data_IF_572819180777
#
_entry.id   IF_572819180777
#
_cell.length_a   1.000
_cell.length_b   1.000
_cell.length_c   1.000
_cell.angle_alpha   90.00
_cell.angle_beta   90.00
_cell.angle_gamma   90.00
#
_symmetry.space_group_name_H-M   'P 1'
#
loop_
_entity.id
_entity.type
_entity.pdbx_description
1 polymer ?
#
# COMPACT_ATOMS: atom_id res chain seq x y z
N UNK A 1 20.95 -0.35 2.61
CA UNK A 1 20.23 -0.62 3.57
C UNK A 1 18.98 -0.42 3.39
N UNK A 2 18.09 -1.28 3.45
CA UNK A 2 16.26 -1.15 3.01
C UNK A 2 15.83 -0.06 4.19
N UNK A 3 14.81 0.49 3.66
CA UNK A 3 14.39 1.68 4.48
C UNK A 3 12.98 0.91 4.53
N UNK A 4 12.12 1.35 6.32
CA UNK A 4 11.20 0.73 6.32
C UNK A 4 9.69 1.34 6.56
N UNK A 5 8.66 1.46 6.06
CA UNK A 5 7.38 2.22 6.07
C UNK A 5 6.72 1.44 6.90
N UNK A 6 5.44 2.39 8.26
CA UNK A 6 4.64 1.70 8.69
C UNK A 6 3.56 1.71 8.07
N UNK A 7 2.91 0.62 7.70
CA UNK A 7 1.57 0.55 7.22
C UNK A 7 0.18 1.36 8.07
N UNK A 8 -0.34 2.32 9.06
CA UNK A 8 -0.91 2.64 9.56
C UNK A 8 -2.35 1.76 9.55
N UNK A 9 -2.93 1.12 8.53
CA UNK A 9 -4.11 0.55 8.25
C UNK A 9 -3.86 -0.66 8.96
N UNK A 10 -2.74 -1.19 9.83
CA UNK A 10 -2.98 -2.47 10.75
C UNK A 10 -2.16 -1.92 11.78
N UNK A 11 -0.70 -1.67 11.83
CA UNK A 11 0.38 -0.89 12.72
C UNK A 11 -0.39 0.25 13.60
N UNK A 12 -0.67 0.46 14.56
CA UNK A 12 -1.46 1.33 15.44
C UNK A 12 -2.59 1.29 15.20
N UNK A 13 -3.56 0.70 14.52
CA UNK A 13 -4.98 0.79 14.15
C UNK A 13 -5.88 1.54 14.84
N UNK A 14 -5.61 1.01 16.34
CA UNK A 14 -6.28 1.11 17.41
C UNK A 14 -6.22 2.85 18.45
N UNK A 15 -5.37 3.76 17.66
CA UNK A 15 -5.29 4.59 17.93
C UNK A 15 -5.28 6.20 16.78
N UNK A 16 -5.61 6.84 17.40
CA UNK A 16 -5.89 8.22 15.83
C UNK A 16 -4.11 8.14 15.77
N UNK A 17 -5.17 8.51 14.02
CA UNK A 17 -3.96 8.37 12.92
C UNK A 17 -2.73 9.39 12.98
N UNK A 18 -2.72 10.71 13.83
CA UNK A 18 -1.56 11.64 13.78
C UNK A 18 -0.84 10.82 15.26
N UNK A 19 -1.59 10.15 16.22
CA UNK A 19 -0.60 9.69 17.57
C UNK A 19 0.09 8.63 16.82
N UNK A 20 -0.49 7.92 15.97
CA UNK A 20 0.27 6.54 15.41
C UNK A 20 1.51 6.99 14.26
N UNK A 21 1.06 8.23 13.89
CA UNK A 21 2.54 9.01 12.89
C UNK A 21 3.47 9.22 13.92
N UNK A 22 3.40 9.81 14.84
CA UNK A 22 4.08 9.83 16.28
C UNK A 22 4.32 8.28 16.62
N UNK A 23 4.22 7.42 17.03
CA UNK A 23 4.59 6.13 16.98
C UNK A 23 5.35 5.35 16.44
N UNK A 24 5.18 5.57 15.21
CA UNK A 24 5.78 4.94 14.14
C UNK A 24 7.21 5.65 14.23
N UNK A 25 7.58 7.04 14.39
CA UNK A 25 8.54 7.84 14.25
C UNK A 25 9.48 6.96 15.53
N UNK A 26 9.00 7.22 16.83
CA UNK A 26 9.74 6.56 18.20
C UNK A 26 9.93 5.39 18.07
N UNK A 27 9.15 4.40 17.41
CA UNK A 27 9.75 2.78 16.45
C UNK A 27 10.70 2.95 16.01
N UNK A 28 11.17 3.71 14.87
CA UNK A 28 12.18 4.17 14.67
C UNK A 28 11.63 3.74 12.41
N UNK A 29 10.75 3.79 12.28
CA UNK A 29 10.26 4.20 10.98
C UNK A 29 10.24 4.46 10.21
N UNK A 30 10.81 4.85 8.61
CA UNK A 30 11.45 6.30 7.63
C UNK A 30 10.47 7.18 7.26
N UNK A 31 9.41 6.07 7.16
CA UNK A 31 8.00 6.68 6.21
C UNK A 31 6.82 5.87 6.92
N UNK A 32 5.77 6.47 7.14
CA UNK A 32 4.41 5.84 7.51
C UNK A 32 3.62 5.61 5.26
N UNK A 33 2.51 4.70 6.04
CA UNK A 33 1.51 5.03 4.94
C UNK A 33 0.29 4.67 5.62
N UNK A 34 -1.02 4.71 5.00
CA UNK A 34 -2.34 4.45 5.29
C UNK A 34 -3.22 4.19 4.74
N UNK A 35 -4.48 2.88 5.18
CA UNK A 35 -5.68 3.25 4.14
C UNK A 35 -6.68 4.52 3.96
N UNK A 36 -7.44 4.73 5.08
CA UNK A 36 -8.32 5.51 5.06
C UNK A 36 -8.15 6.74 5.95
N UNK A 37 -7.32 7.59 5.47
CA UNK A 37 -7.51 8.86 6.63
C UNK A 37 -8.75 9.66 6.61
N UNK A 38 -9.60 9.78 6.31
CA UNK A 38 -10.37 10.91 5.58
C UNK A 38 -11.20 11.04 6.79
N UNK A 39 -11.39 10.27 8.05
CA UNK A 39 -11.68 10.92 9.19
C UNK A 39 -11.52 11.57 10.05
N UNK A 40 -9.50 11.97 9.66
CA UNK A 40 -9.15 12.53 10.21
C UNK A 40 -9.02 14.01 9.47
N UNK A 41 -9.31 15.53 9.83
CA UNK A 41 -8.45 16.46 9.48
C UNK A 41 -7.17 16.49 8.86
N UNK A 42 -6.92 16.65 7.49
CA UNK A 42 -5.91 17.45 6.86
C UNK A 42 -4.36 18.04 7.51
N UNK A 43 -5.29 19.16 7.86
CA UNK A 43 -4.24 19.93 8.85
C UNK A 43 -3.64 19.11 10.25
N UNK A 44 -3.94 17.83 10.79
CA UNK A 44 -3.50 17.45 11.84
C UNK A 44 -2.60 16.34 11.09
N UNK A 45 -3.07 15.63 10.00
CA UNK A 45 -2.38 14.84 9.71
C UNK A 45 -0.86 15.48 9.49
N UNK A 46 -0.76 16.73 8.70
CA UNK A 46 0.13 17.41 8.01
C UNK A 46 1.22 17.76 9.35
N UNK A 47 0.21 18.47 10.22
CA UNK A 47 0.94 18.94 11.74
C UNK A 47 1.91 17.55 11.74
N UNK A 48 1.38 16.43 12.13
CA UNK A 48 2.09 15.02 12.63
C UNK A 48 3.43 14.72 12.00
N UNK A 49 3.00 14.97 10.53
CA UNK A 49 4.15 14.25 9.45
C UNK A 49 5.00 15.57 9.71
N UNK A 50 5.09 16.65 9.76
CA UNK A 50 5.73 17.63 9.95
C UNK A 50 6.91 17.60 11.17
N UNK A 51 5.60 17.63 12.20
CA UNK A 51 6.40 17.09 13.70
C UNK A 51 7.45 16.22 13.82
N UNK A 52 7.42 14.89 12.60
CA UNK A 52 7.98 13.76 12.94
C UNK A 52 9.05 13.99 11.79
N UNK A 53 9.09 14.62 10.72
CA UNK A 53 9.72 14.33 9.58
C UNK A 53 9.46 12.88 8.80
N UNK A 54 8.32 12.48 9.24
CA UNK A 54 8.44 11.90 8.23
C UNK A 54 7.28 11.61 6.82
N UNK A 55 7.78 11.21 6.08
CA UNK A 55 6.62 10.86 4.69
C UNK A 55 5.41 10.29 4.75
N UNK A 56 4.23 10.75 4.40
CA UNK A 56 3.37 9.43 3.76
C UNK A 56 3.54 9.39 2.67
N UNK A 57 4.26 7.80 2.07
CA UNK A 57 3.99 7.16 1.38
C UNK A 57 2.59 6.85 0.11
N UNK A 58 1.53 6.74 0.37
CA UNK A 58 0.47 6.38 0.09
C UNK A 58 -0.81 6.13 1.01
N UNK A 59 -1.76 6.27 0.18
CA UNK A 59 -3.07 6.24 0.79
C UNK A 59 -4.37 5.58 -0.11
N UNK A 60 -5.15 4.83 0.41
CA UNK A 60 -6.37 3.66 -0.54
C UNK A 60 -7.29 4.97 -0.71
N UNK A 61 -7.67 5.21 -1.77
CA UNK A 61 -9.36 5.39 -2.25
C UNK A 61 -10.59 5.01 -1.30
N UNK A 62 -11.73 5.92 -1.27
CA UNK A 62 -12.36 4.87 -0.29
C UNK A 62 -12.98 3.68 -0.93
N UNK A 63 -12.92 2.88 0.30
CA UNK A 63 -13.14 1.35 -0.05
C UNK A 63 -14.73 0.81 -0.34
N UNK A 64 -15.90 1.22 -0.01
CA UNK A 64 -17.31 1.50 -0.51
C UNK A 64 -17.58 0.97 0.40
N UNK A 65 -19.00 0.55 0.60
CA UNK A 65 -19.71 0.55 1.66
C UNK A 65 -20.12 -1.02 2.12
N UNK A 66 -20.14 -1.31 3.24
CA UNK A 66 -19.67 -2.70 3.58
C UNK A 66 -20.49 -4.02 2.83
N UNK A 67 -21.96 -3.01 1.92
CA UNK A 67 -22.77 -3.93 1.06
C UNK A 67 -21.57 -4.63 -0.16
N UNK A 68 -21.17 -3.39 -0.72
CA UNK A 68 -20.41 -3.71 -1.78
C UNK A 68 -18.89 -4.68 -1.22
N UNK A 69 -18.27 -5.22 -0.18
CA UNK A 69 -17.46 -6.11 -0.09
C UNK A 69 -16.39 -5.44 0.83
N UNK A 70 -16.34 -4.15 0.21
CA UNK A 70 -15.36 -2.83 1.17
C UNK A 70 -13.47 -2.62 0.25
N UNK A 71 -13.60 -3.41 -0.88
CA UNK A 71 -12.74 -3.55 -1.52
C UNK A 71 -12.17 -2.25 -2.72
N UNK A 72 -13.27 -1.35 -2.83
CA UNK A 72 -13.41 -0.20 -3.36
C UNK A 72 -14.22 -0.78 -4.67
N UNK A 73 -14.39 0.17 -5.60
CA UNK A 73 -15.23 0.62 -6.47
C UNK A 73 -14.76 0.80 -7.89
N UNK A 74 -14.05 0.47 -8.34
CA UNK A 74 -13.06 1.20 -9.53
C UNK A 74 -13.30 0.28 -10.56
N UNK A 75 -13.60 -1.24 -10.33
CA UNK A 75 -13.94 -1.99 -11.17
C UNK A 75 -15.51 -2.52 -11.60
N UNK A 76 -16.26 -1.89 -10.54
CA UNK A 76 -17.38 -2.21 -10.59
C UNK A 76 -18.44 -1.80 -11.44
N UNK A 77 -18.88 -1.97 -12.55
CA UNK A 77 -20.10 -2.13 -13.55
C UNK A 77 -21.46 -1.18 -12.67
N UNK A 78 -21.66 0.04 -13.24
CA UNK A 78 -22.32 0.91 -12.62
C UNK A 78 -21.94 1.54 -11.72
N UNK A 79 -21.09 1.54 -11.21
CA UNK A 79 -20.47 2.49 -9.69
C UNK A 79 -19.50 3.34 -10.09
N UNK A 80 -19.33 3.81 -11.76
CA UNK A 80 -18.65 4.60 -12.36
C UNK A 80 -18.63 6.50 -11.37
N UNK A 81 -19.28 6.75 -11.36
CA UNK A 81 -19.45 7.67 -10.62
C UNK A 81 -19.24 7.75 -9.10
N UNK A 82 -19.57 7.02 -8.29
CA UNK A 82 -19.22 6.81 -7.19
C UNK A 82 -17.51 6.61 -6.85
N UNK A 83 -17.30 5.45 -7.96
CA UNK A 83 -15.38 5.25 -8.06
C UNK A 83 -14.62 6.57 -8.24
N UNK A 84 -15.33 7.64 -9.16
CA UNK A 84 -14.78 9.04 -9.09
C UNK A 84 -14.64 9.70 -8.16
N UNK A 85 -15.78 10.22 -7.59
CA UNK A 85 -16.02 10.71 -6.11
C UNK A 85 -14.79 10.01 -5.49
N UNK A 86 -14.69 9.20 -5.41
CA UNK A 86 -14.03 7.87 -4.11
C UNK A 86 -11.88 8.52 -4.76
N UNK A 87 -11.83 8.75 -6.20
CA UNK A 87 -10.53 9.09 -7.03
C UNK A 87 -10.42 10.24 -6.46
N UNK A 88 -11.60 11.33 -6.79
CA UNK A 88 -11.05 12.67 -6.51
C UNK A 88 -11.37 13.20 -4.73
N UNK A 89 -12.03 12.69 -3.89
CA UNK A 89 -11.23 13.00 -2.88
C UNK A 89 -9.73 12.07 -2.16
N UNK A 90 -9.23 11.05 -2.42
CA UNK A 90 -7.98 10.50 -2.09
C UNK A 90 -7.08 11.16 -2.73
N UNK A 91 -7.12 12.05 -4.14
CA UNK A 91 -6.17 12.59 -4.58
C UNK A 91 -6.22 13.94 -3.80
N UNK A 92 -7.33 14.78 -3.67
CA UNK A 92 -7.03 16.05 -2.74
C UNK A 92 -6.69 15.60 -1.71
N UNK A 93 -7.12 14.65 -1.14
CA UNK A 93 -6.94 14.48 0.54
C UNK A 93 -5.40 14.37 0.25
N UNK A 94 -4.55 13.39 -0.67
CA UNK A 94 -3.08 12.95 -0.32
C UNK A 94 -2.30 14.33 -1.39
N UNK A 95 -3.16 15.13 -1.86
CA UNK A 95 -2.30 16.83 -2.23
C UNK A 95 -2.21 17.62 -1.11
N UNK A 96 -3.61 17.46 -0.10
CA UNK A 96 -3.37 18.04 1.03
C UNK A 96 -2.16 17.92 2.15
N UNK A 97 -1.81 16.41 2.32
CA UNK A 97 -1.10 16.27 3.48
C UNK A 97 0.28 15.54 2.62
N UNK A 98 0.95 16.22 1.37
CA UNK A 98 1.77 15.20 1.01
C UNK A 98 2.29 14.50 0.93
N UNK A 99 1.48 13.67 0.35
CA UNK A 99 1.42 11.84 0.18
C UNK A 99 2.21 11.68 -1.36
N UNK A 100 2.27 10.73 -1.56
CA UNK A 100 3.33 10.58 -2.73
C UNK A 100 2.50 9.82 -3.76
N UNK A 101 1.71 9.08 -2.90
CA UNK A 101 0.70 8.11 -4.17
C UNK A 101 -0.87 7.47 -3.05
N UNK A 102 -1.47 7.38 -4.14
CA UNK A 102 -2.77 7.01 -4.41
C UNK A 102 -3.44 5.60 -4.60
N UNK A 103 -3.60 4.32 -3.95
CA UNK A 103 -3.77 3.53 -4.07
C UNK A 103 -5.15 3.14 -4.68
N UNK A 104 -5.60 2.97 -6.03
CA UNK A 104 -6.89 3.17 -6.41
C UNK A 104 -7.81 1.40 -5.99
N UNK A 105 -8.39 1.74 -5.61
CA UNK A 105 -8.72 -0.18 -5.40
C UNK A 105 -10.28 -0.90 -6.16
N UNK A 106 -10.37 -1.59 -7.09
CA UNK A 106 -10.84 -2.15 -7.75
C UNK A 106 -11.80 -2.56 -7.47
N UNK A 107 -12.05 -3.41 -6.46
CA UNK A 107 -13.61 -3.78 -5.49
C UNK A 107 -13.74 -4.88 -6.21
N UNK A 108 -14.96 -5.56 -6.32
CA UNK A 108 -15.00 -6.94 -6.06
C UNK A 108 -16.00 -7.27 -7.90
N UNK A 109 -15.45 -7.35 -9.06
CA UNK A 109 -16.37 -7.37 -9.87
C UNK A 109 -15.69 -8.81 -10.88
N UNK A 110 -16.07 -9.30 -12.08
CA UNK A 110 -15.82 -9.99 -13.29
C UNK A 110 -16.26 -9.74 -14.18
N UNK A 111 -15.47 -10.14 -15.42
CA UNK A 111 -15.97 -9.58 -16.48
C UNK A 111 -15.33 -8.73 -17.58
N UNK A 112 -15.25 -8.90 -18.59
CA UNK A 112 -14.90 -7.51 -19.65
C UNK A 112 -15.23 -6.32 -19.16
N UNK A 113 -16.99 -6.56 -18.62
CA UNK A 113 -17.21 -5.26 -18.58
C UNK A 113 -16.76 -4.46 -17.44
N UNK A 114 -16.39 -4.85 -16.40
CA UNK A 114 -15.20 -4.50 -15.00
C UNK A 114 -14.03 -4.25 -15.90
N UNK A 115 -13.36 -5.20 -16.56
CA UNK A 115 -12.01 -4.59 -16.70
C UNK A 115 -11.97 -3.21 -17.91
N UNK A 116 -13.25 -3.04 -18.77
CA UNK A 116 -13.49 -1.85 -19.00
C UNK A 116 -13.44 -0.44 -18.23
N UNK A 117 -14.20 -0.75 -17.29
CA UNK A 117 -15.01 -0.17 -15.95
C UNK A 117 -13.45 0.84 -15.53
N UNK A 118 -12.84 -0.61 -15.05
CA UNK A 118 -11.67 -0.45 -14.45
C UNK A 118 -10.29 0.47 -14.91
N UNK A 119 -10.54 0.48 -16.32
CA UNK A 119 -8.97 1.13 -17.35
C UNK A 119 -9.33 2.30 -17.26
N UNK A 120 -10.74 2.63 -17.97
CA UNK A 120 -11.28 3.94 -17.68
C UNK A 120 -11.41 4.81 -16.50
N UNK A 121 -11.28 3.94 -15.31
CA UNK A 121 -11.33 5.14 -14.28
C UNK A 121 -9.89 4.96 -13.83
N UNK A 122 -8.74 4.12 -13.90
CA UNK A 122 -7.60 4.47 -13.69
C UNK A 122 -7.05 5.56 -15.01
N UNK A 123 -7.63 5.68 -16.18
CA UNK A 123 -6.91 6.73 -17.09
C UNK A 123 -7.79 8.27 -16.63
N UNK A 124 -8.53 8.17 -15.65
CA UNK A 124 -9.65 9.47 -15.14
C UNK A 124 -8.29 9.71 -13.71
N UNK A 125 -8.29 8.34 -12.94
CA UNK A 125 -7.09 8.96 -11.66
C UNK A 125 -6.01 9.09 -12.11
N UNK A 126 -5.38 8.66 -13.30
CA UNK A 126 -3.88 9.40 -13.56
C UNK A 126 -3.91 10.44 -14.14
N UNK A 127 -4.87 11.16 -15.02
CA UNK A 127 -5.07 12.36 -15.49
C UNK A 127 -5.79 13.52 -14.13
N UNK A 128 -5.95 13.33 -13.24
CA UNK A 128 -6.20 13.89 -12.10
C UNK A 128 -4.96 13.70 -11.29
N UNK A 129 -4.06 12.91 -11.03
CA UNK A 129 -2.96 13.28 -10.57
C UNK A 129 -1.83 14.08 -10.72
N UNK A 130 -2.21 13.77 -12.02
CA UNK A 130 -0.96 14.66 -12.46
C UNK A 130 -0.49 16.05 -12.20
N UNK A 131 -1.72 16.58 -11.80
CA UNK A 131 -1.71 18.43 -11.15
C UNK A 131 -1.09 18.09 -9.90
N UNK A 132 -1.03 17.16 -9.02
CA UNK A 132 -0.77 16.87 -8.32
C UNK A 132 1.36 16.35 -7.99
N UNK A 133 1.42 15.66 -8.70
CA UNK A 133 2.72 14.64 -8.84
C UNK A 133 2.36 13.70 -7.93
N UNK A 134 1.08 13.14 -8.25
CA UNK A 134 0.79 12.21 -7.60
C UNK A 134 0.88 10.57 -8.42
N UNK A 135 1.46 9.79 -7.61
CA UNK A 135 1.79 8.50 -8.62
C UNK A 135 0.56 7.62 -7.98
N UNK A 136 -0.52 7.21 -9.38
CA UNK A 136 -1.17 6.15 -8.53
C UNK A 136 -1.22 4.67 -8.91
N UNK A 137 -1.38 3.92 -7.60
CA UNK A 137 -0.73 3.17 -7.55
C UNK A 137 -2.05 1.53 -7.79
N UNK A 138 -2.16 0.56 -8.40
CA UNK A 138 -3.01 -0.50 -8.60
C UNK A 138 -2.08 -2.02 -7.78
N UNK A 139 -2.82 -3.09 -6.99
CA UNK A 139 -2.27 -3.96 -6.33
C UNK A 139 -2.99 -5.02 -6.52
N UNK A 140 -2.64 -6.18 -6.88
CA UNK A 140 -3.29 -7.67 -6.76
C UNK A 140 -3.72 -8.12 -5.77
N UNK A 141 -4.93 -8.58 -5.33
CA UNK A 141 -5.34 -8.68 -3.92
C UNK A 141 -5.29 -10.71 -4.33
N UNK A 142 -4.66 -11.13 -3.50
CA UNK A 142 -5.31 -12.78 -2.95
C UNK A 142 -6.80 -13.10 -3.07
N UNK A 143 -6.43 -14.46 -3.60
CA UNK A 143 -8.22 -14.63 -3.71
C UNK A 143 -8.30 -15.16 -2.00
N UNK A 144 -7.73 -15.56 -1.52
CA UNK A 144 -8.06 -16.53 0.36
C UNK A 144 -8.67 -15.20 0.84
N UNK A 145 -7.59 -13.46 0.98
CA UNK A 145 -8.15 -12.61 1.78
C UNK A 145 -9.81 -11.65 0.84
N UNK A 146 -9.13 -11.47 -0.38
CA UNK A 146 -10.25 -11.01 -1.11
C UNK A 146 -11.02 -11.82 -1.89
N UNK A 147 -12.04 -12.64 -1.27
CA UNK A 147 -12.35 -13.24 -2.75
C UNK A 147 -13.39 -12.58 -3.58
N UNK A 148 -13.67 -12.75 -5.10
CA UNK A 148 -14.03 -12.04 -5.81
C UNK A 148 -13.70 -10.36 -6.21
N UNK A 149 -12.13 -10.15 -5.58
CA UNK A 149 -11.61 -9.14 -5.87
C UNK A 149 -11.07 -9.07 -7.76
N UNK A 150 -11.36 -7.81 -8.15
CA UNK A 150 -11.24 -7.93 -10.03
C UNK A 150 -9.31 -8.15 -10.42
N UNK A 151 -8.97 -7.18 -9.46
CA UNK A 151 -7.28 -7.41 -9.73
C UNK A 151 -6.44 -8.10 -9.14
N UNK A 152 -6.33 -9.54 -9.28
CA UNK A 152 -5.35 -10.61 -8.67
C UNK A 152 -4.45 -11.88 -8.74
N UNK A 153 -3.77 -11.11 -9.99
CA UNK A 153 -2.34 -11.74 -10.57
C UNK A 153 -1.48 -10.15 -10.92
N UNK A 154 0.02 -10.56 -10.78
CA UNK A 154 0.83 -9.59 -11.13
C UNK A 154 0.65 -9.51 -13.07
N UNK A 155 0.14 -10.87 -13.24
CA UNK A 155 0.20 -10.69 -15.05
C UNK A 155 -0.58 -9.58 -15.16
N UNK A 156 -2.43 -9.42 -14.64
CA UNK A 156 -3.16 -8.68 -15.19
C UNK A 156 -2.52 -7.18 -14.78
N UNK A 157 -2.06 -6.84 -13.62
CA UNK A 157 -1.99 -5.75 -13.45
C UNK A 157 -0.83 -5.27 -14.23
N UNK A 158 0.25 -5.90 -14.40
CA UNK A 158 1.44 -5.80 -15.50
C UNK A 158 0.71 -5.52 -17.09
N UNK A 159 -0.22 -6.38 -17.72
CA UNK A 159 -0.64 -6.09 -18.60
C UNK A 159 -1.80 -5.03 -18.97
N UNK A 160 -2.48 -4.01 -17.35
CA UNK A 160 -2.98 -3.16 -17.60
C UNK A 160 -2.16 -2.38 -17.19
N UNK A 161 -1.04 -1.85 -16.89
CA UNK A 161 0.26 -1.08 -16.80
C UNK A 161 0.42 -0.76 -18.61
N UNK A 162 1.27 -1.81 -19.11
CA UNK A 162 1.63 -1.54 -20.34
C UNK A 162 0.77 -0.99 -21.31
N UNK A 163 -0.49 -1.19 -21.53
CA UNK A 163 -1.41 -1.20 -22.71
C UNK A 163 -1.92 0.60 -22.38
N UNK A 164 -1.72 1.01 -21.20
CA UNK A 164 -2.64 1.82 -20.75
C UNK A 164 -1.36 3.14 -21.19
N UNK A 165 -0.33 3.09 -21.22
CA UNK A 165 0.64 4.10 -21.76
C UNK A 165 0.74 4.80 -20.22
N UNK A 166 0.11 5.17 -19.60
CA UNK A 166 0.19 6.20 -18.20
C UNK A 166 1.57 5.95 -17.96
N UNK A 167 2.41 6.69 -17.29
CA UNK A 167 3.31 6.93 -16.62
C UNK A 167 3.91 7.13 -15.25
N UNK A 168 2.51 7.90 -14.83
CA UNK A 168 2.10 7.49 -13.51
C UNK A 168 1.24 6.60 -12.89
N UNK A 169 0.84 5.96 -13.64
CA UNK A 169 0.63 4.72 -12.94
C UNK A 169 1.65 3.38 -12.80
N UNK A 170 1.30 2.66 -11.69
CA UNK A 170 2.14 1.81 -11.46
C UNK A 170 1.58 0.52 -10.51
N UNK A 171 2.78 -0.41 -10.12
CA UNK A 171 2.24 -1.33 -9.66
C UNK A 171 2.60 -1.63 -7.86
N UNK A 172 1.84 -1.67 -6.72
CA UNK A 172 1.67 -1.61 -5.61
C UNK A 172 2.65 -3.22 -5.60
N UNK A 173 3.65 -3.72 -5.24
CA UNK A 173 4.02 -5.23 -5.06
C UNK A 173 4.05 -5.47 -3.54
N UNK A 174 2.90 -6.29 -3.28
CA UNK A 174 2.77 -6.74 -1.81
C UNK A 174 3.63 -7.73 -2.23
N UNK A 175 4.90 -8.18 -1.29
CA UNK A 175 5.07 -9.90 -1.10
C UNK A 175 4.10 -10.67 -0.29
N UNK A 176 3.35 -9.85 0.44
CA UNK A 176 2.45 -10.98 0.80
C UNK A 176 1.51 -11.39 0.44
N UNK A 177 1.13 -10.70 -0.69
CA UNK A 177 -0.56 -11.34 -1.64
C UNK A 177 0.57 -12.22 -2.78
N UNK A 178 1.85 -12.02 -3.10
CA UNK A 178 2.61 -12.45 -4.29
C UNK A 178 2.59 -14.11 -3.43
N UNK A 179 3.34 -13.83 -2.38
CA UNK A 179 3.83 -15.18 -1.79
C UNK A 179 2.68 -16.24 -1.27
N UNK A 180 1.29 -16.00 -1.18
CA UNK A 180 0.20 -16.66 -1.13
C UNK A 180 -0.65 -17.25 -2.10
N UNK A 181 -0.06 -16.49 -3.36
CA UNK A 181 -0.42 -17.12 -4.68
C UNK A 181 0.28 -17.57 -5.49
N UNK A 182 1.25 -16.96 -6.07
CA UNK A 182 2.23 -17.01 -7.17
C UNK A 182 3.84 -17.44 -6.83
N UNK A 183 3.81 -17.07 -5.64
CA UNK A 183 5.53 -18.06 -4.82
C UNK A 183 6.42 -16.97 -5.88
N UNK A 184 7.58 -17.53 -5.53
CA UNK A 184 8.42 -17.02 -6.36
C UNK A 184 8.73 -15.13 -6.45
N UNK A 185 8.66 -15.04 -5.16
CA UNK A 185 8.74 -13.29 -4.61
C UNK A 185 9.80 -12.73 -5.85
N UNK A 186 10.97 -13.07 -5.54
CA UNK A 186 12.58 -12.96 -5.78
C UNK A 186 12.25 -12.39 -7.58
N UNK A 187 11.88 -13.97 -8.02
CA UNK A 187 11.80 -13.89 -9.49
C UNK A 187 10.82 -12.67 -10.18
N UNK A 188 9.86 -12.72 -9.26
CA UNK A 188 8.55 -11.77 -10.14
C UNK A 188 9.29 -9.61 -9.16
N UNK A 189 9.63 -9.66 -8.07
CA UNK A 189 10.24 -8.62 -8.04
C UNK A 189 10.73 -7.71 -8.99
N UNK A 190 12.12 -9.09 -9.70
CA UNK A 190 13.13 -8.48 -10.53
C UNK A 190 12.34 -8.11 -11.86
N UNK A 191 11.84 -9.00 -12.56
CA UNK A 191 10.92 -9.05 -13.47
C UNK A 191 10.32 -7.68 -13.80
N UNK A 192 9.64 -7.18 -12.40
CA UNK A 192 8.36 -6.27 -12.74
C UNK A 192 8.93 -5.22 -11.99
N UNK A 193 10.26 -4.85 -11.64
CA UNK A 193 11.08 -3.91 -11.32
C UNK A 193 10.34 -2.27 -11.92
N UNK A 194 10.91 -2.26 -13.05
CA UNK A 194 10.58 -1.17 -13.91
C UNK A 194 9.42 -0.36 -13.80
N UNK A 195 8.01 -1.20 -13.08
CA UNK A 195 6.67 -1.06 -13.23
C UNK A 195 6.24 -0.98 -11.64
N UNK A 196 7.06 -1.26 -10.58
CA UNK A 196 6.51 -1.01 -9.34
C UNK A 196 6.71 0.56 -8.78
N UNK A 197 6.05 0.76 -8.47
CA UNK A 197 5.75 1.99 -7.83
C UNK A 197 5.75 2.20 -5.88
N UNK A 198 5.86 0.73 -5.47
CA UNK A 198 5.56 0.66 -4.03
C UNK A 198 5.73 -0.88 -3.64
N UNK A 199 6.08 -0.97 -2.42
CA UNK A 199 6.80 -2.18 -2.02
C UNK A 199 6.06 -2.88 -0.83
N UNK A 200 5.21 -3.92 -0.54
CA UNK A 200 5.03 -3.72 0.93
C UNK A 200 5.36 -5.43 1.27
N UNK A 201 5.28 -5.59 2.77
CA UNK A 201 5.93 -7.00 2.79
C UNK A 201 4.74 -7.34 4.23
N UNK A 202 4.66 -8.64 4.56
CA UNK A 202 3.67 -9.37 5.96
C UNK A 202 4.49 -10.67 5.40
N UNK A 203 4.28 -11.71 6.40
CA UNK A 203 4.72 -12.96 6.77
C UNK A 203 3.90 -13.66 6.05
N UNK A 204 4.20 -14.77 5.34
CA UNK A 204 3.16 -16.21 4.54
C UNK A 204 3.53 -17.23 5.37
N UNK A 205 2.38 -17.92 5.42
CA UNK A 205 0.75 -17.35 5.16
C UNK A 205 -0.54 -16.97 5.90
N UNK A 206 0.37 -16.24 7.08
CA UNK A 206 -0.45 -15.62 8.39
C UNK A 206 -0.64 -13.92 8.32
N UNK A 207 0.07 -13.51 7.43
CA UNK A 207 0.31 -12.10 7.59
C UNK A 207 0.38 -11.12 8.86
N UNK A 208 0.97 -11.99 8.95
CA UNK A 208 2.17 -11.13 10.65
C UNK A 208 3.24 -10.73 10.33
N UNK A 209 4.10 -10.21 11.12
CA UNK A 209 5.38 -9.91 11.08
C UNK A 209 6.78 -10.82 10.48
N UNK A 210 7.47 -9.91 9.69
CA UNK A 210 8.09 -10.67 8.35
C UNK A 210 8.83 -11.82 9.37
N UNK A 211 9.61 -11.95 10.67
CA UNK A 211 10.58 -13.04 11.02
C UNK A 211 9.54 -14.28 11.38
N UNK A 212 8.51 -13.88 10.80
CA UNK A 212 7.70 -15.51 10.98
C UNK A 212 7.57 -16.03 9.66
N UNK A 213 6.78 -17.24 9.55
CA UNK A 213 5.99 -18.00 8.68
C UNK A 213 7.40 -18.75 8.07
N UNK A 214 6.69 -18.98 6.27
CA UNK A 214 7.49 -19.08 5.34
C UNK A 214 8.63 -18.75 4.50
N UNK A 215 8.69 -17.84 4.15
CA UNK A 215 8.98 -16.81 3.69
C UNK A 215 10.29 -16.12 4.71
N UNK A 216 11.68 -16.14 3.87
CA UNK A 216 12.90 -15.43 4.24
C UNK A 216 12.74 -13.96 3.75
N UNK A 217 12.47 -13.14 4.66
CA UNK A 217 12.31 -11.88 4.59
C UNK A 217 13.70 -10.92 4.44
N UNK A 218 14.30 -11.72 5.27
CA UNK A 218 16.27 -11.19 5.08
C UNK A 218 16.86 -11.43 3.57
N UNK A 219 16.47 -12.22 2.86
CA UNK A 219 16.70 -12.62 1.50
C UNK A 219 16.13 -11.50 0.95
N UNK A 220 14.63 -11.55 0.87
CA UNK A 220 13.74 -10.30 -0.07
C UNK A 220 14.53 -9.05 -0.10
N UNK A 221 14.74 -8.56 1.68
CA UNK A 221 15.46 -7.07 1.71
C UNK A 221 16.87 -6.82 1.13
N UNK A 222 17.70 -7.82 1.04
CA UNK A 222 18.89 -8.08 0.95
C UNK A 222 19.14 -7.89 -1.20
N UNK A 223 18.16 -8.66 -1.85
CA UNK A 223 17.35 -8.23 -3.01
C UNK A 223 16.98 -7.24 -3.56
N UNK A 224 16.03 -6.16 -2.33
CA UNK A 224 15.23 -5.21 -2.89
C UNK A 224 16.56 -4.04 -2.79
N UNK A 225 17.28 -4.26 -1.89
CA UNK A 225 18.74 -3.48 -1.62
C UNK A 225 19.70 -3.40 -2.70
N UNK A 226 20.37 -4.79 -3.57
CA UNK A 226 20.99 -5.05 -4.20
C UNK A 226 20.39 -4.38 -5.40
N UNK A 227 18.99 -4.38 -6.11
CA UNK A 227 18.29 -3.87 -6.89
C UNK A 227 18.44 -2.33 -7.11
N UNK A 228 18.79 -1.43 -6.08
CA UNK A 228 19.00 -0.27 -5.78
C UNK A 228 17.70 0.46 -5.18
N UNK A 229 16.81 -0.45 -4.78
CA UNK A 229 15.43 0.54 -4.43
C UNK A 229 15.92 1.19 -3.19
N UNK A 230 15.41 2.54 -3.31
CA UNK A 230 15.98 3.87 -2.44
C UNK A 230 15.24 3.98 -1.72
N UNK A 231 13.16 3.82 -2.08
CA UNK A 231 12.02 4.22 -0.90
C UNK A 231 12.36 3.56 -0.01
N UNK A 232 11.34 3.88 1.02
CA UNK A 232 11.25 2.58 2.08
C UNK A 232 10.00 1.91 1.58
N UNK A 233 10.01 0.51 2.03
CA UNK A 233 9.21 -0.35 1.90
C UNK A 233 7.94 -1.01 3.07
N UNK A 234 6.95 -0.99 2.88
CA UNK A 234 5.43 -1.02 3.60
C UNK A 234 5.61 -2.16 4.50
N UNK A 235 5.72 -1.71 5.73
CA UNK A 235 5.23 -2.90 7.00
C UNK A 235 3.86 -3.09 7.17
N UNK A 236 3.48 -4.03 5.65
CA UNK A 236 1.42 -3.72 6.20
C UNK A 236 1.55 -5.45 6.61
N UNK A 237 2.04 -5.64 7.97
CA UNK A 237 0.95 -6.47 8.55
C UNK A 237 -0.04 -6.60 9.98
N UNK A 238 -0.63 -7.70 10.41
CA UNK A 238 -1.46 -7.35 11.53
C UNK A 238 -0.89 -7.88 12.88
N UNK A 239 -0.42 -6.84 13.67
CA UNK A 239 0.36 -7.23 15.07
C UNK A 239 -0.56 -8.77 15.63
N UNK A 240 -0.32 -9.00 16.71
CA UNK A 240 -0.89 -9.73 17.46
C UNK A 240 -0.78 -9.15 18.80
N UNK A 241 -2.06 -8.71 19.40
CA UNK A 241 -1.70 -7.83 20.52
C UNK A 241 -0.82 -5.86 20.35
N UNK A 242 0.12 -5.75 21.11
CA UNK A 242 0.20 -4.15 20.64
C UNK A 242 1.14 -4.15 19.58
N UNK A 243 1.17 -3.16 18.74
CA UNK A 243 2.06 -3.20 17.31
C UNK A 243 3.53 -3.29 17.85
N UNK A 244 3.65 -2.64 19.47
CA UNK A 244 5.61 -2.39 19.77
C UNK A 244 5.91 -3.62 20.30
N UNK A 245 5.61 -4.90 20.85
CA UNK A 245 5.60 -6.05 20.86
C UNK A 245 5.73 -6.66 19.72
N UNK A 246 5.47 -6.53 18.62
CA UNK A 246 5.36 -6.91 17.27
C UNK A 246 6.82 -6.29 16.51
N UNK A 247 7.41 -5.40 16.67
CA UNK A 247 8.35 -4.84 16.12
C UNK A 247 9.90 -4.96 16.31
N UNK A 248 9.99 -6.43 16.94
CA UNK A 248 11.55 -6.93 17.60
C UNK A 248 12.54 -7.73 15.94
N UNK A 249 11.63 -7.52 14.94
CA UNK A 249 12.49 -8.04 13.63
C UNK A 249 12.92 -6.81 12.88
N UNK A 250 12.75 -5.60 13.34
CA UNK A 250 13.60 -4.41 12.68
C UNK A 250 14.97 -4.37 13.36
N UNK A 251 15.19 -5.27 14.33
CA UNK A 251 16.60 -5.09 15.26
C UNK A 251 17.34 -6.08 14.55
N UNK A 252 17.05 -7.31 14.12
CA UNK A 252 17.72 -8.30 13.24
C UNK A 252 18.24 -7.37 12.50
N UNK A 253 17.20 -6.25 11.46
CA UNK A 253 18.21 -6.09 10.04
C UNK A 253 19.16 -4.37 10.53
N UNK A 254 19.86 -4.59 11.41
CA UNK A 254 20.61 -4.07 12.08
C UNK A 254 20.15 -2.43 11.86
N UNK A 255 19.22 -2.02 12.71
CA UNK A 255 18.48 -1.29 13.32
C UNK A 255 18.89 -1.10 14.11
N UNK A 256 18.83 -0.25 15.17
CA UNK A 256 18.84 0.06 16.26
C UNK A 256 18.20 0.84 17.20
N UNK A 257 16.63 0.36 17.90
CA UNK A 257 15.61 0.55 18.39
C UNK A 257 16.30 2.06 19.08
N UNK A 258 15.42 3.29 18.43
CA UNK A 258 15.88 4.16 19.11
C UNK A 258 15.05 4.21 20.62
N UNK A 259 15.59 4.11 21.83
CA UNK A 259 15.11 3.80 22.66
C UNK A 259 13.82 3.69 23.36
N UNK A 260 12.84 2.76 23.61
CA UNK A 260 11.94 2.53 24.35
C UNK A 260 12.62 1.18 25.30
N UNK A 261 13.00 2.01 26.78
CA UNK A 261 13.43 1.58 27.99
C UNK A 261 11.95 1.57 28.70
N UNK A 262 11.81 0.08 29.25
CA UNK A 262 11.09 -0.16 29.90
C UNK A 262 10.30 0.58 31.06
#
# INVERSE_FOLDING_TARGET
MVKFSANLGFLWADIPLPAAILAAKFAGFDAVECHWPYDTAATEVVKALDDTGLAMLGINTFKGDDKGGGFGLSAVPGQQAAARLAIDQAIFFAAQIGAEAVHVMAGKAAGAGAKTVFEANLAYACTKALNYDLTILIEPLNPYDAPGYFLNSLEQAAQIIARSGLKNLKLMFDCYHVGRTEGDIIGHLRALYPIIGHIQFASVPSRQRPDQGKVDFAEIFSVIDGMGWTRPIGAEYKPIGKTEDSLGWMQGMGRSSLGVKP
#
